data_IF_725504794861
#
_entry.id   IF_725504794861
#
_cell.length_a   1.000
_cell.length_b   1.000
_cell.length_c   1.000
_cell.angle_alpha   90.00
_cell.angle_beta   90.00
_cell.angle_gamma   90.00
#
_symmetry.space_group_name_H-M   'P 1'
#
loop_
_entity.id
_entity.type
_entity.pdbx_description
1 polymer ?
#
# COMPACT_ATOMS: atom_id res chain seq x y z
N UNK A 1 15.90 -30.71 22.00
CA UNK A 1 15.18 -29.79 22.77
C UNK A 1 15.71 -28.65 22.79
N UNK A 2 16.86 -28.30 23.42
CA UNK A 2 17.23 -27.28 24.01
C UNK A 2 17.26 -25.88 22.56
N UNK A 3 17.29 -26.13 21.58
CA UNK A 3 17.16 -25.52 20.66
C UNK A 3 15.99 -24.98 20.04
N UNK A 4 14.58 -25.57 20.15
CA UNK A 4 12.99 -25.30 19.62
C UNK A 4 13.00 -24.18 20.24
N UNK A 5 13.16 -23.87 21.53
CA UNK A 5 12.66 -22.21 22.27
C UNK A 5 13.54 -21.10 21.74
N UNK A 6 14.38 -21.22 21.27
CA UNK A 6 15.07 -19.99 20.85
C UNK A 6 14.61 -19.66 19.61
N UNK A 7 14.72 -21.15 18.73
CA UNK A 7 14.22 -20.64 17.22
C UNK A 7 12.64 -20.48 17.33
N UNK A 8 11.42 -20.96 18.17
CA UNK A 8 10.19 -20.01 18.23
C UNK A 8 10.52 -18.57 18.61
N UNK A 9 11.13 -18.45 19.47
CA UNK A 9 11.05 -16.97 19.70
C UNK A 9 11.68 -16.43 18.84
N UNK A 10 12.64 -16.83 18.37
CA UNK A 10 13.35 -15.66 17.55
C UNK A 10 12.88 -15.71 15.96
N UNK A 11 11.49 -16.58 15.46
CA UNK A 11 11.01 -16.52 14.44
C UNK A 11 9.60 -15.73 14.37
N UNK A 12 9.35 -16.21 15.57
CA UNK A 12 7.81 -15.27 16.31
C UNK A 12 8.36 -13.42 16.08
N UNK A 13 9.97 -13.11 16.90
CA UNK A 13 9.98 -12.10 17.37
C UNK A 13 10.29 -11.15 16.10
N UNK A 14 11.25 -11.75 15.01
CA UNK A 14 11.58 -11.34 13.23
C UNK A 14 10.07 -10.93 12.68
N UNK A 15 9.08 -12.27 12.85
CA UNK A 15 7.75 -11.86 11.68
C UNK A 15 7.29 -10.93 12.76
N UNK A 16 6.66 -10.35 13.96
CA UNK A 16 6.28 -9.32 14.51
C UNK A 16 6.98 -8.16 13.50
N UNK A 17 7.93 -8.10 13.69
CA UNK A 17 8.78 -7.02 13.42
C UNK A 17 8.68 -6.61 11.94
N UNK A 18 8.98 -7.42 11.19
CA UNK A 18 9.15 -7.63 9.35
C UNK A 18 7.27 -7.53 9.20
N UNK A 19 6.71 -8.32 9.47
CA UNK A 19 5.00 -8.04 9.18
C UNK A 19 4.33 -7.54 9.96
N UNK A 20 4.85 -6.61 10.46
CA UNK A 20 3.96 -5.97 11.72
C UNK A 20 4.24 -4.76 11.71
N UNK A 21 5.39 -4.47 12.36
CA UNK A 21 5.89 -3.53 12.97
C UNK A 21 6.42 -2.34 11.64
N UNK A 22 7.30 -2.78 11.09
CA UNK A 22 7.48 -2.52 9.82
C UNK A 22 6.51 -1.80 8.71
N UNK A 23 5.82 -3.31 8.00
CA UNK A 23 4.66 -2.07 7.49
C UNK A 23 3.60 -1.22 8.08
N UNK A 24 3.37 -1.38 9.22
CA UNK A 24 2.54 -0.13 10.26
C UNK A 24 3.63 1.27 10.32
N UNK A 25 4.63 1.08 10.49
CA UNK A 25 5.60 2.48 10.73
C UNK A 25 5.32 3.06 8.99
N UNK A 26 5.61 2.16 8.11
CA UNK A 26 5.72 2.77 6.92
C UNK A 26 4.50 3.07 6.22
N UNK A 27 3.69 2.44 6.61
CA UNK A 27 2.33 2.63 6.52
C UNK A 27 1.41 4.40 7.20
N UNK A 28 2.42 4.33 8.36
CA UNK A 28 2.24 5.56 9.42
C UNK A 28 3.01 6.78 8.87
N UNK A 29 3.92 7.12 8.29
CA UNK A 29 5.30 7.67 7.68
C UNK A 29 4.10 8.04 6.42
N UNK A 30 3.94 6.90 5.45
CA UNK A 30 3.30 7.44 4.44
C UNK A 30 1.91 8.09 4.14
N UNK A 31 1.41 7.99 5.38
CA UNK A 31 0.00 8.86 5.61
C UNK A 31 0.28 9.98 6.13
N UNK A 32 0.95 10.28 6.92
CA UNK A 32 1.62 11.42 7.47
C UNK A 32 2.23 12.46 6.44
N UNK A 33 3.21 11.94 5.92
CA UNK A 33 4.13 12.96 4.94
C UNK A 33 3.74 12.84 3.39
N UNK A 34 3.04 11.56 2.75
CA UNK A 34 2.50 11.80 1.55
C UNK A 34 0.98 10.96 1.35
N UNK A 35 0.12 11.91 2.24
CA UNK A 35 -1.41 10.92 2.47
C UNK A 35 -2.00 10.84 0.51
N UNK A 36 -1.82 11.78 0.12
CA UNK A 36 -2.26 11.66 -1.11
C UNK A 36 -2.12 11.00 -2.40
N UNK A 37 -0.46 10.44 -2.09
CA UNK A 37 0.00 9.26 -2.77
C UNK A 37 0.03 7.71 -1.90
N UNK A 38 -0.30 7.93 -0.84
CA UNK A 38 -0.19 6.90 0.05
C UNK A 38 -1.81 6.26 0.25
N UNK A 39 -2.65 7.07 -0.37
CA UNK A 39 -4.22 6.91 -0.57
C UNK A 39 -3.75 6.43 -2.42
N UNK A 40 -3.33 6.42 -2.72
CA UNK A 40 -3.34 6.08 -3.92
C UNK A 40 -3.46 7.02 -5.22
N UNK A 41 -3.25 8.05 -5.46
CA UNK A 41 -3.17 9.45 -6.45
C UNK A 41 -4.69 9.39 -6.68
N UNK A 42 -5.84 9.31 -5.91
CA UNK A 42 -7.20 9.48 -6.44
C UNK A 42 -7.66 10.79 -7.21
N UNK A 43 -8.02 10.51 -8.32
CA UNK A 43 -8.71 11.70 -9.18
C UNK A 43 -10.55 11.69 -8.51
N UNK A 44 -10.51 12.53 -8.08
CA UNK A 44 -11.95 13.18 -7.48
C UNK A 44 -12.95 13.79 -8.16
N UNK A 45 -14.19 13.56 -9.15
CA UNK A 45 -14.83 14.69 -9.83
C UNK A 45 -16.53 14.44 -9.17
N UNK A 46 -17.28 15.77 -8.74
CA UNK A 46 -18.20 15.74 -8.31
C UNK A 46 -19.04 15.06 -6.63
N UNK A 47 -17.41 14.44 -6.20
CA UNK A 47 -17.56 13.76 -5.26
C UNK A 47 -17.78 12.40 -5.06
N UNK A 48 -17.10 11.79 -6.22
CA UNK A 48 -16.88 10.27 -6.73
C UNK A 48 -15.79 10.25 -7.24
N UNK A 49 -14.86 9.29 -6.71
CA UNK A 49 -13.75 8.60 -7.50
C UNK A 49 -14.14 7.94 -8.99
N UNK A 50 -12.96 8.82 -9.69
CA UNK A 50 -13.22 8.57 -11.24
C UNK A 50 -11.88 7.67 -11.56
N UNK A 51 -10.85 7.35 -10.36
CA UNK A 51 -10.03 7.05 -11.03
C UNK A 51 -8.53 7.24 -10.07
N UNK A 52 -7.52 6.93 -10.91
CA UNK A 52 -6.28 7.46 -9.80
C UNK A 52 -5.54 7.92 -11.21
N UNK A 53 -4.45 9.02 -10.48
CA UNK A 53 -3.70 9.42 -11.58
C UNK A 53 -2.60 9.03 -12.09
N UNK A 54 -2.07 7.46 -12.00
CA UNK A 54 -1.17 6.32 -11.70
C UNK A 54 -1.98 5.18 -12.68
N UNK A 55 -2.86 5.13 -12.80
CA UNK A 55 -3.33 3.88 -13.26
C UNK A 55 -4.87 4.58 -14.69
N UNK A 56 -4.31 4.00 -15.89
CA UNK A 56 -4.84 4.02 -17.12
C UNK A 56 -6.13 3.25 -16.94
N UNK A 57 -7.15 3.81 -17.84
CA UNK A 57 -8.14 3.37 -18.02
C UNK A 57 -8.64 2.70 -19.29
N UNK A 58 -8.72 1.48 -19.83
CA UNK A 58 -9.41 1.02 -20.81
C UNK A 58 -10.39 2.04 -21.53
N UNK A 59 -10.09 2.89 -22.56
CA UNK A 59 -10.53 3.67 -23.12
C UNK A 59 -11.00 3.10 -24.39
N UNK A 60 -12.37 2.80 -25.09
CA UNK A 60 -12.85 2.40 -26.59
C UNK A 60 -13.76 3.30 -27.29
N UNK A 61 -14.16 4.43 -26.76
CA UNK A 61 -14.47 5.30 -27.37
C UNK A 61 -13.42 6.28 -28.50
N UNK A 62 -13.76 5.98 -29.58
CA UNK A 62 -12.21 7.07 -30.34
C UNK A 62 -12.08 8.43 -29.80
N UNK A 63 -13.32 9.38 -29.23
CA UNK A 63 -12.87 10.67 -28.87
C UNK A 63 -12.07 10.19 -27.79
N UNK A 64 -11.19 9.64 -27.05
CA UNK A 64 -10.37 9.22 -26.14
C UNK A 64 -9.21 8.75 -26.87
N UNK A 65 -7.92 8.76 -26.52
CA UNK A 65 -6.82 8.28 -26.65
C UNK A 65 -6.85 7.20 -25.98
N UNK A 66 -6.53 6.21 -27.13
CA UNK A 66 -5.99 4.89 -26.13
C UNK A 66 -4.38 4.67 -26.27
N UNK A 67 -4.15 4.32 -25.06
CA UNK A 67 -3.01 3.36 -24.76
C UNK A 67 -3.02 2.33 -24.35
#
# INVERSE_FOLDING_TARGET
MKHLRPALVLFFFLSLITGLAYPFLMKGIGQLVFPDKANGSLIVRDGKVVGSELIGQAFSDPKYFWG
#
